data_IF_672053669603
#
_entry.id   IF_672053669603
#
_cell.length_a   1.000
_cell.length_b   1.000
_cell.length_c   1.000
_cell.angle_alpha   90.00
_cell.angle_beta   90.00
_cell.angle_gamma   90.00
#
_symmetry.space_group_name_H-M   'P 1'
#
loop_
_entity.id
_entity.type
_entity.pdbx_description
1 polymer ?
#
# COMPACT_ATOMS: atom_id res chain seq x y z
N UNK A 1 13.10 12.45 -12.20
CA UNK A 1 12.25 11.02 -11.97
C UNK A 1 12.57 10.10 -12.76
N UNK A 2 12.60 10.40 -14.17
CA UNK A 2 12.89 8.94 -15.12
C UNK A 2 14.05 8.52 -14.99
N UNK A 3 15.19 8.82 -14.51
CA UNK A 3 16.23 7.57 -13.70
C UNK A 3 15.66 6.60 -12.74
N UNK A 4 15.25 7.16 -11.62
CA UNK A 4 14.27 6.93 -10.34
C UNK A 4 13.60 5.79 -11.04
N UNK A 5 12.68 5.91 -11.60
CA UNK A 5 11.71 5.28 -12.07
C UNK A 5 12.43 3.84 -12.93
N UNK A 6 13.04 4.19 -13.89
CA UNK A 6 13.60 2.89 -14.40
C UNK A 6 14.68 2.18 -13.50
N UNK A 7 15.42 2.71 -12.68
CA UNK A 7 16.23 1.92 -11.53
C UNK A 7 14.99 0.74 -10.84
N UNK A 8 14.13 1.68 -9.93
CA UNK A 8 12.62 0.98 -9.39
C UNK A 8 12.41 -0.13 -10.60
N UNK A 9 12.31 0.22 -11.70
CA UNK A 9 11.79 -1.03 -12.51
C UNK A 9 12.93 -2.10 -12.55
N UNK A 10 14.02 -1.79 -12.58
CA UNK A 10 15.27 -2.70 -12.69
C UNK A 10 15.22 -3.64 -11.77
N UNK A 11 15.56 -2.94 -10.37
CA UNK A 11 15.31 -3.62 -9.14
C UNK A 11 14.33 -4.46 -8.70
N UNK A 12 12.74 -4.36 -8.97
CA UNK A 12 11.94 -5.25 -9.04
C UNK A 12 11.68 -6.51 -10.49
N UNK A 13 12.47 -5.92 -11.62
CA UNK A 13 12.43 -6.72 -12.50
C UNK A 13 12.55 -8.34 -12.42
N UNK A 14 13.04 -8.74 -11.31
CA UNK A 14 13.24 -10.41 -10.52
C UNK A 14 11.35 -10.65 -10.12
N UNK A 15 10.27 -9.81 -9.99
CA UNK A 15 9.35 -10.28 -9.46
C UNK A 15 8.71 -11.18 -10.29
N UNK A 16 7.95 -12.22 -10.14
CA UNK A 16 6.76 -13.33 -10.78
C UNK A 16 5.22 -13.16 -10.85
N UNK A 17 4.61 -12.93 -11.63
CA UNK A 17 3.39 -12.83 -11.39
C UNK A 17 2.36 -13.45 -10.43
N UNK A 18 2.94 -13.21 -9.35
CA UNK A 18 2.23 -13.34 -7.84
C UNK A 18 3.36 -12.52 -6.49
N UNK A 19 2.63 -12.58 -5.39
CA UNK A 19 3.48 -11.77 -4.59
C UNK A 19 4.94 -12.09 -4.31
N UNK A 20 6.08 -11.23 -4.65
CA UNK A 20 6.98 -12.07 -4.45
C UNK A 20 7.86 -11.12 -3.17
N UNK A 21 8.43 -11.64 -2.47
CA UNK A 21 9.20 -11.31 -0.93
C UNK A 21 10.35 -10.53 -1.59
N UNK A 22 10.95 -9.73 -1.23
CA UNK A 22 11.75 -9.09 -1.84
C UNK A 22 13.20 -9.27 -0.53
N UNK A 23 12.54 -10.40 1.17
CA UNK A 23 14.02 -9.98 2.03
C UNK A 23 13.78 -9.18 3.12
N UNK A 24 12.98 -7.43 2.71
CA UNK A 24 12.69 -6.88 3.19
C UNK A 24 11.15 -6.70 3.72
N UNK A 25 10.89 -6.74 5.42
CA UNK A 25 10.10 -6.71 6.02
C UNK A 25 8.90 -6.28 5.29
N UNK A 26 7.20 -6.38 5.21
CA UNK A 26 6.10 -6.01 4.49
C UNK A 26 6.27 -5.65 3.23
N UNK A 27 7.60 -5.50 2.51
CA UNK A 27 7.88 -5.05 1.34
C UNK A 27 7.51 -6.20 0.13
N UNK A 28 6.78 -5.80 -1.03
CA UNK A 28 6.50 -6.99 -1.99
C UNK A 28 6.93 -6.61 -3.28
N UNK A 29 6.73 -7.63 -4.16
CA UNK A 29 6.89 -6.73 -5.45
C UNK A 29 6.10 -7.98 -6.47
N UNK A 30 5.48 -7.23 -7.58
CA UNK A 30 4.45 -8.54 -8.62
C UNK A 30 4.84 -7.75 -9.88
N UNK A 31 5.10 -8.61 -11.15
CA UNK A 31 5.21 -8.28 -12.22
C UNK A 31 4.12 -9.48 -13.21
N UNK A 32 3.77 -8.95 -14.11
CA UNK A 32 3.65 -10.16 -15.36
C UNK A 32 2.02 -9.98 -15.49
N UNK A 33 1.25 -10.65 -15.92
CA UNK A 33 -0.45 -11.37 -15.85
C UNK A 33 -0.79 -12.05 -14.47
N UNK A 34 -1.29 -11.18 -13.91
CA UNK A 34 -1.56 -11.36 -13.13
C UNK A 34 -3.52 -12.05 -12.39
N UNK A 35 -3.59 -13.28 -12.62
CA UNK A 35 -5.03 -13.64 -12.85
C UNK A 35 -6.00 -13.08 -11.44
N UNK A 36 -6.72 -12.63 -12.10
CA UNK A 36 -7.80 -11.68 -11.81
C UNK A 36 -8.19 -12.86 -10.46
N UNK A 37 -8.58 -13.82 -10.05
CA UNK A 37 -8.66 -14.32 -9.03
C UNK A 37 -7.82 -14.07 -7.72
N UNK A 38 -6.27 -14.03 -7.82
CA UNK A 38 -5.47 -13.42 -7.01
C UNK A 38 -5.86 -12.06 -6.66
N UNK A 39 -5.98 -11.13 -7.71
CA UNK A 39 -6.69 -10.11 -7.43
C UNK A 39 -7.74 -9.26 -6.68
N UNK A 40 -8.89 -10.46 -6.64
CA UNK A 40 -9.93 -10.52 -5.77
C UNK A 40 -10.06 -10.85 -4.17
N UNK A 41 -9.14 -9.71 -3.73
CA UNK A 41 -8.61 -10.34 -2.14
C UNK A 41 -9.56 -9.39 -1.45
N UNK A 42 -9.43 -9.24 0.24
CA UNK A 42 -9.67 -9.01 0.85
C UNK A 42 -8.26 -8.14 1.08
N UNK A 43 -7.61 -7.32 0.91
CA UNK A 43 -6.06 -6.55 0.98
C UNK A 43 -6.00 -5.91 2.41
N UNK A 44 -4.76 -6.16 2.69
CA UNK A 44 -4.29 -5.01 4.47
C UNK A 44 -3.57 -3.81 3.65
N UNK A 45 -4.35 -2.96 4.80
CA UNK A 45 -3.80 -1.44 4.13
C UNK A 45 -2.15 -1.50 3.40
N UNK A 46 -1.87 -1.03 2.53
CA UNK A 46 -1.30 -0.78 1.86
C UNK A 46 -0.83 0.56 1.18
N UNK A 47 0.95 0.93 1.31
CA UNK A 47 1.11 1.93 -0.09
C UNK A 47 1.80 0.95 -1.09
N UNK A 48 1.08 1.47 -2.40
CA UNK A 48 1.18 0.47 -3.51
C UNK A 48 1.81 1.63 -4.67
N UNK A 49 2.62 1.34 -5.10
CA UNK A 49 3.03 1.90 -6.59
C UNK A 49 3.29 1.32 -8.07
N UNK A 50 2.71 1.50 -9.00
CA UNK A 50 2.24 1.21 -10.13
C UNK A 50 3.96 1.80 -10.79
N UNK A 51 5.29 0.62 -11.28
CA UNK A 51 6.24 1.24 -12.11
C UNK A 51 6.45 1.29 -13.46
N UNK A 52 4.99 0.27 -13.85
CA UNK A 52 4.84 0.11 -15.15
C UNK A 52 3.71 -0.82 -15.69
N UNK A 53 2.44 -0.43 -16.70
CA UNK A 53 1.42 -0.86 -16.71
C UNK A 53 0.54 -0.02 -16.38
N UNK A 54 -0.86 -0.36 -16.00
CA UNK A 54 -1.81 -0.28 -15.51
C UNK A 54 -2.30 -0.99 -14.54
N UNK A 55 -3.20 -0.67 -13.31
CA UNK A 55 -4.05 -1.31 -12.31
C UNK A 55 -5.87 -0.76 -12.86
N UNK A 56 -6.42 -1.68 -12.51
CA UNK A 56 -8.21 -1.23 -12.44
C UNK A 56 -8.37 -2.17 -11.20
N UNK A 57 -8.72 -1.63 -10.04
CA UNK A 57 -9.59 -1.33 -8.91
C UNK A 57 -10.96 -0.88 -8.92
N UNK A 58 -11.96 -2.09 -8.28
CA UNK A 58 -13.38 -2.33 -8.05
C UNK A 58 -13.34 -1.73 -6.59
N UNK A 59 -13.83 -1.37 -5.90
CA UNK A 59 -14.61 -1.48 -4.32
C UNK A 59 -15.48 -0.63 -4.27
N UNK A 60 -16.63 -1.69 -4.14
CA UNK A 60 -18.14 -1.10 -4.46
C UNK A 60 -18.51 -1.20 -5.55
N UNK A 61 -18.98 -0.13 -5.74
CA UNK A 61 -19.89 0.69 -6.67
C UNK A 61 -18.29 1.80 -7.84
N UNK A 62 -17.29 2.01 -7.56
CA UNK A 62 -16.34 2.55 -7.93
C UNK A 62 -15.26 2.22 -7.85
N UNK A 63 -14.75 2.33 -9.62
CA UNK A 63 -13.95 1.82 -10.31
C UNK A 63 -12.85 2.91 -10.56
N UNK A 64 -11.62 2.01 -10.13
CA UNK A 64 -10.34 3.38 -10.41
C UNK A 64 -9.29 2.70 -10.94
N UNK A 65 -8.90 3.69 -12.27
CA UNK A 65 -7.74 3.04 -12.97
C UNK A 65 -6.51 3.56 -13.05
N UNK A 66 -5.34 3.20 -12.57
CA UNK A 66 -3.91 4.10 -11.68
C UNK A 66 -2.89 3.76 -12.98
N UNK A 67 -2.22 4.54 -13.68
CA UNK A 67 -1.02 4.60 -14.69
C UNK A 67 0.24 4.90 -13.78
N UNK A 68 1.11 4.56 -14.13
CA UNK A 68 2.35 4.44 -13.91
C UNK A 68 3.02 5.81 -12.78
N UNK A 69 3.94 5.76 -12.08
CA UNK A 69 4.35 6.53 -11.33
C UNK A 69 2.95 7.37 -10.31
N UNK A 70 2.03 6.39 -9.98
CA UNK A 70 1.33 6.53 -8.75
C UNK A 70 1.09 6.18 -8.13
N UNK A 71 0.92 6.09 -6.82
CA UNK A 71 0.82 5.48 -5.74
C UNK A 71 -0.30 5.21 -5.11
N UNK A 72 -0.80 4.29 -4.52
CA UNK A 72 -2.28 3.90 -3.98
C UNK A 72 -1.93 4.21 -2.15
N UNK A 73 -3.09 4.50 -1.78
CA UNK A 73 -3.14 4.45 -0.02
C UNK A 73 -4.73 3.11 0.18
N UNK A 74 -4.93 2.29 0.57
CA UNK A 74 -6.05 1.80 0.71
C UNK A 74 -5.85 1.47 2.65
N UNK A 75 -7.01 2.49 3.36
CA UNK A 75 -6.94 2.90 4.43
C UNK A 75 -7.21 1.55 5.77
N UNK A 76 -8.59 0.91 4.89
CA UNK A 76 -8.94 -0.48 5.33
C UNK A 76 -9.26 -1.51 4.82
N UNK A 77 -9.28 -2.90 5.60
CA UNK A 77 -9.47 -3.88 4.74
C UNK A 77 -10.71 -4.15 3.82
N UNK A 78 -10.47 -3.85 2.11
CA UNK A 78 -11.69 -3.31 1.19
C UNK A 78 -11.74 -5.06 0.48
N UNK A 79 -12.51 -5.65 0.32
CA UNK A 79 -13.36 -6.25 -0.53
C UNK A 79 -12.69 -5.58 -2.43
N UNK A 80 -11.53 -6.19 -2.89
CA UNK A 80 -11.66 -5.47 -4.12
C UNK A 80 -11.27 -6.27 -5.47
N UNK A 81 -11.93 -6.17 -6.38
CA UNK A 81 -11.76 -7.08 -7.50
C UNK A 81 -10.87 -6.28 -8.27
N UNK A 82 -9.87 -6.81 -9.21
CA UNK A 82 -9.05 -5.72 -9.92
C UNK A 82 -8.66 -6.44 -10.95
N UNK A 83 -8.28 -5.63 -12.14
CA UNK A 83 -7.59 -6.49 -13.34
C UNK A 83 -5.88 -5.39 -13.83
N UNK A 84 -5.13 -6.05 -14.00
CA UNK A 84 -3.45 -5.39 -14.39
C UNK A 84 -3.13 -5.33 -15.65
N UNK A 85 -2.92 -4.81 -16.40
CA UNK A 85 -2.38 -4.33 -17.80
C UNK A 85 -1.20 -3.94 -18.01
N UNK A 86 -0.67 -4.58 -19.02
CA UNK A 86 0.78 -4.18 -19.69
C UNK A 86 0.73 -2.48 -19.76
N UNK A 87 1.63 -2.31 -19.86
CA UNK A 87 2.15 -0.72 -20.65
C UNK A 87 1.38 -0.50 -22.25
N UNK A 88 1.15 0.23 -22.99
CA UNK A 88 0.71 0.55 -24.22
C UNK A 88 2.13 -0.03 -25.02
N UNK A 89 3.38 -0.06 -24.77
CA UNK A 89 4.08 -0.11 -25.34
C UNK A 89 4.68 -1.54 -25.57
N UNK A 90 4.05 -2.53 -24.67
CA UNK A 90 3.54 -4.10 -24.57
C UNK A 90 4.79 -4.60 -23.11
N UNK A 91 5.49 -4.34 -22.58
CA UNK A 91 6.13 -4.32 -21.35
C UNK A 91 5.53 -4.77 -20.26
N UNK A 92 5.66 -5.41 -19.16
CA UNK A 92 4.58 -6.19 -18.44
C UNK A 92 4.60 -4.74 -17.29
N UNK A 93 2.98 -5.85 -16.46
CA UNK A 93 2.37 -4.82 -15.03
C UNK A 93 3.46 -5.06 -14.66
N UNK A 94 3.92 -4.00 -13.72
CA UNK A 94 4.90 -4.04 -12.45
C UNK A 94 4.88 -3.85 -11.51
N UNK A 95 4.34 -3.17 -10.39
CA UNK A 95 4.39 -2.79 -9.25
C UNK A 95 5.10 -3.19 -7.42
N UNK A 96 5.64 -2.49 -6.97
CA UNK A 96 5.75 -2.97 -5.51
C UNK A 96 4.97 -2.12 -4.54
N UNK A 97 4.69 -2.85 -3.12
CA UNK A 97 4.24 -2.79 -2.01
C UNK A 97 4.90 -2.66 -0.81
N UNK A 98 3.86 -2.02 0.16
CA UNK A 98 4.74 -1.73 1.69
C UNK A 98 3.06 -2.21 1.97
N UNK A 99 3.29 -3.13 3.13
CA UNK A 99 1.67 -3.32 3.58
C UNK A 99 2.11 -2.34 4.80
N UNK A 100 1.23 -1.87 5.76
CA UNK A 100 1.47 -0.43 6.44
C UNK A 100 1.03 -1.49 7.90
N UNK A 101 1.62 -0.75 8.99
CA UNK A 101 1.88 -1.70 10.34
C UNK A 101 1.52 -0.52 11.24
N UNK A 102 0.32 -0.78 12.18
CA UNK A 102 -0.49 -0.05 12.47
C UNK A 102 0.60 0.82 13.73
N UNK A 103 1.56 -0.14 14.32
CA UNK A 103 2.31 0.28 15.37
C UNK A 103 3.42 1.41 14.50
N UNK A 104 3.75 1.37 13.76
CA UNK A 104 5.13 1.91 12.67
C UNK A 104 4.09 3.58 12.47
N UNK A 105 2.89 3.41 11.93
CA UNK A 105 2.20 4.88 12.04
C UNK A 105 1.75 5.38 13.46
N UNK A 106 1.45 5.02 14.68
CA UNK A 106 1.41 5.16 15.80
C UNK A 106 2.62 6.21 16.28
N UNK A 107 3.56 5.14 16.37
CA UNK A 107 5.03 5.81 16.67
C UNK A 107 5.22 7.18 15.62
N UNK A 108 5.48 7.29 14.63
CA UNK A 108 5.56 8.56 13.64
C UNK A 108 4.59 9.05 14.04
N UNK A 109 2.95 9.23 14.26
CA UNK A 109 2.13 10.32 14.77
C UNK A 109 2.48 10.57 16.16
N UNK A 110 3.07 10.20 16.93
CA UNK A 110 3.61 10.46 18.23
C UNK A 110 4.65 11.93 18.07
N UNK A 111 5.63 11.47 16.88
CA UNK A 111 6.78 11.99 17.04
C UNK A 111 6.13 13.74 16.00
N UNK A 112 4.80 13.66 15.66
CA UNK A 112 4.71 14.35 14.88
C UNK A 112 4.07 15.65 15.52
N UNK A 113 3.59 17.16 14.95
CA UNK A 113 2.89 18.15 15.39
C UNK A 113 1.33 17.73 15.33
N UNK A 114 0.08 17.65 15.90
CA UNK A 114 -1.08 17.73 15.84
C UNK A 114 -1.38 18.23 14.71
N UNK A 115 -1.89 17.75 13.80
CA UNK A 115 -2.42 18.48 12.51
C UNK A 115 -3.82 19.32 12.55
N UNK A 116 -3.63 20.45 12.19
CA UNK A 116 -4.73 21.52 12.52
C UNK A 116 -6.28 21.20 12.26
N UNK A 117 -6.44 20.32 11.27
CA UNK A 117 -8.12 20.14 10.44
C UNK A 117 -7.85 18.65 10.79
N UNK A 118 -9.30 18.22 10.46
CA UNK A 118 -10.26 17.43 10.75
C UNK A 118 -10.54 17.50 9.39
N UNK A 119 -9.66 16.80 7.80
CA UNK A 119 -10.37 16.68 6.54
C UNK A 119 -11.97 15.94 6.35
N UNK A 120 -12.63 16.32 5.64
CA UNK A 120 -13.73 15.43 5.49
C UNK A 120 -13.88 13.97 5.08
N UNK A 121 -14.99 13.11 5.46
CA UNK A 121 -14.77 11.98 4.79
C UNK A 121 -14.68 11.69 3.30
N UNK A 122 -13.75 11.43 2.69
CA UNK A 122 -13.69 11.14 1.45
C UNK A 122 -13.40 9.17 1.43
N UNK A 123 -13.58 8.98 0.19
CA UNK A 123 -13.48 7.54 -0.07
C UNK A 123 -12.16 7.03 0.69
N UNK A 124 -12.55 5.54 1.27
CA UNK A 124 -11.02 5.24 1.84
C UNK A 124 -10.27 4.36 0.77
N UNK A 125 -9.99 5.10 -0.22
CA UNK A 125 -9.16 4.87 -1.02
C UNK A 125 -8.82 5.43 -2.28
N UNK A 126 -7.70 6.19 -2.91
CA UNK A 126 -7.09 7.08 -3.37
C UNK A 126 -5.94 7.03 -4.24
N UNK A 127 -5.34 8.38 -5.28
CA UNK A 127 -4.09 7.89 -6.14
C UNK A 127 -4.22 9.00 -5.83
N UNK A 128 -2.29 9.36 -6.24
CA UNK A 128 -1.57 10.38 -6.02
C UNK A 128 -0.39 10.16 -6.93
N UNK A 129 -0.02 11.27 -8.01
CA UNK A 129 1.26 11.39 -8.39
C UNK A 129 2.50 10.87 -6.97
N UNK A 130 3.32 10.38 -7.40
CA UNK A 130 4.58 10.40 -6.95
C UNK A 130 5.10 11.71 -7.02
N UNK A 131 6.07 11.82 -6.10
CA UNK A 131 7.37 12.85 -5.69
C UNK A 131 8.48 12.80 -5.64
N UNK A 132 9.89 13.41 -6.22
CA UNK A 132 10.98 12.64 -6.70
C UNK A 132 11.54 12.29 -5.05
N UNK A 133 11.03 12.84 -4.13
CA UNK A 133 11.63 12.53 -2.63
C UNK A 133 11.25 10.97 -2.33
N UNK A 134 9.77 10.87 -2.31
CA UNK A 134 8.97 9.54 -2.41
C UNK A 134 10.00 8.28 -3.04
N UNK A 135 9.96 8.55 -4.10
CA UNK A 135 10.47 8.30 -5.59
C UNK A 135 12.03 7.41 -5.03
N UNK A 136 12.74 8.27 -4.70
CA UNK A 136 14.09 8.34 -3.76
C UNK A 136 13.99 7.14 -2.98
N UNK A 137 12.90 7.65 -1.84
CA UNK A 137 13.02 6.39 -0.81
C UNK A 137 12.29 5.04 -1.03
N UNK A 138 11.61 4.99 -1.84
CA UNK A 138 11.57 3.83 -2.76
C UNK A 138 12.94 3.20 -3.14
N UNK A 139 13.85 3.83 -3.96
CA UNK A 139 14.52 3.10 -4.68
C UNK A 139 15.85 2.73 -3.60
N UNK A 140 16.02 3.43 -2.55
CA UNK A 140 16.88 3.20 -0.88
C UNK A 140 16.71 1.76 -0.37
N UNK A 141 14.82 2.39 -0.25
CA UNK A 141 14.73 0.88 0.17
C UNK A 141 15.11 -0.45 -0.66
N UNK A 142 14.42 -0.44 -1.66
CA UNK A 142 14.89 -1.51 -2.31
C UNK A 142 16.09 -2.20 -2.93
N UNK A 143 17.52 -0.88 -3.02
CA UNK A 143 18.86 -1.06 -2.90
C UNK A 143 19.38 -2.67 -1.61
N UNK A 144 18.43 -2.11 -0.67
CA UNK A 144 18.99 -3.17 0.27
C UNK A 144 18.84 -4.98 0.29
N UNK A 145 18.14 -5.14 -1.43
CA UNK A 145 17.45 -6.83 -1.35
C UNK A 145 18.55 -7.12 -1.38
N UNK A 146 19.11 -8.40 -0.67
CA UNK A 146 20.00 -9.17 -1.36
C UNK A 146 21.11 -8.90 0.24
N UNK A 147 20.90 -7.60 1.03
CA UNK A 147 21.92 -7.23 2.11
C UNK A 147 21.10 -7.30 3.58
N UNK A 148 21.16 -8.94 4.30
CA UNK A 148 20.38 -8.85 5.26
C UNK A 148 20.94 -7.78 6.59
N UNK A 149 22.29 -7.65 6.72
CA UNK A 149 22.56 -6.42 7.64
C UNK A 149 21.93 -5.22 7.34
N UNK A 150 22.06 -4.77 6.19
CA UNK A 150 21.21 -3.28 5.62
C UNK A 150 20.07 -3.31 6.01
N UNK A 151 19.52 -4.06 5.87
CA UNK A 151 17.94 -4.33 5.29
C UNK A 151 17.69 -4.40 7.29
N UNK A 152 18.05 -4.99 7.78
CA UNK A 152 17.66 -4.60 9.48
C UNK A 152 18.16 -3.68 9.74
N UNK A 153 18.97 -3.25 9.67
CA UNK A 153 19.59 -1.69 9.91
C UNK A 153 18.64 -0.36 9.35
N UNK A 154 18.51 -0.11 8.40
CA UNK A 154 17.83 0.72 7.09
C UNK A 154 16.51 0.65 6.85
N UNK A 155 15.98 -0.53 6.49
CA UNK A 155 14.55 -0.15 6.27
C UNK A 155 14.00 -0.26 7.27
N UNK A 156 13.43 -0.41 8.66
CA UNK A 156 13.01 0.64 9.49
C UNK A 156 12.77 2.07 9.27
N UNK A 157 13.93 2.52 8.77
CA UNK A 157 14.39 4.09 8.27
C UNK A 157 13.65 4.51 7.29
N UNK A 158 13.73 3.69 6.25
CA UNK A 158 13.28 4.10 4.95
C UNK A 158 11.64 4.32 5.04
N UNK A 159 11.24 2.98 5.82
CA UNK A 159 9.76 2.85 5.90
C UNK A 159 9.18 3.95 6.13
N UNK A 160 9.46 4.37 7.69
CA UNK A 160 9.04 5.27 8.43
C UNK A 160 9.36 6.79 7.12
N UNK A 161 10.26 6.80 6.80
CA UNK A 161 10.47 7.92 5.77
C UNK A 161 8.99 7.85 4.77
N UNK A 162 9.08 6.73 4.01
CA UNK A 162 7.89 6.27 2.97
C UNK A 162 6.60 6.61 3.59
N UNK A 163 6.64 6.44 4.55
CA UNK A 163 4.99 6.35 5.28
C UNK A 163 4.95 8.11 5.59
N UNK A 164 5.82 8.87 6.00
CA UNK A 164 5.98 10.08 6.22
C UNK A 164 6.01 10.97 4.69
N UNK A 165 6.51 10.84 3.79
CA UNK A 165 6.02 11.32 2.51
C UNK A 165 4.65 11.35 1.63
N UNK A 166 4.56 10.32 2.16
CA UNK A 166 2.94 9.93 1.78
C UNK A 166 1.94 10.85 2.97
N UNK A 167 2.32 10.59 4.23
CA UNK A 167 1.59 11.48 4.96
C UNK A 167 1.48 13.22 4.83
N UNK A 168 2.32 13.71 4.13
CA UNK A 168 3.06 14.86 3.65
C UNK A 168 1.76 15.24 2.57
N UNK A 169 1.52 13.89 1.63
CA UNK A 169 1.06 14.04 0.59
C UNK A 169 -0.49 14.15 0.55
N UNK A 170 -1.43 14.58 -0.98
CA UNK A 170 -2.51 14.38 -1.06
C UNK A 170 -3.68 13.59 0.14
N UNK A 171 -2.79 11.97 0.29
CA UNK A 171 -3.31 11.08 1.11
C UNK A 171 -3.08 10.78 2.60
N UNK A 172 -2.35 11.88 3.07
CA UNK A 172 -2.18 11.72 4.38
C UNK A 172 -3.02 11.55 5.41
N UNK A 173 -4.54 11.73 5.06
CA UNK A 173 -5.51 11.75 5.65
C UNK A 173 -6.07 10.58 6.37
N UNK A 174 -5.64 9.26 5.22
CA UNK A 174 -5.81 8.53 4.81
C UNK A 174 -5.34 7.29 5.65
N UNK A 175 -3.75 7.90 5.83
CA UNK A 175 -2.84 7.35 6.93
C UNK A 175 -2.78 7.58 7.76
N UNK A 176 -3.72 9.50 8.51
CA UNK A 176 -4.30 9.59 9.69
C UNK A 176 -5.64 7.94 10.23
N UNK A 177 -6.41 7.87 8.99
CA UNK A 177 -7.75 7.01 9.85
C UNK A 177 -7.29 5.68 10.15
N UNK A 178 -5.66 5.06 9.52
CA UNK A 178 -5.91 3.85 9.92
C UNK A 178 -5.26 3.89 11.35
N UNK A 179 -4.16 5.02 11.68
CA UNK A 179 -3.88 4.76 13.54
C UNK A 179 -4.52 5.09 14.34
N UNK A 180 -5.60 6.18 13.58
CA UNK A 180 -6.58 6.84 14.90
C UNK A 180 -6.78 6.04 15.43
N UNK A 181 -6.89 5.54 16.92
CA UNK A 181 -7.60 4.68 18.04
C UNK A 181 -8.67 5.07 17.76
N UNK A 182 -10.15 4.37 18.15
CA UNK A 182 -11.62 4.50 18.25
C UNK A 182 -12.27 5.74 17.33
N UNK A 183 -11.62 5.38 16.24
CA UNK A 183 -12.19 5.90 15.17
C UNK A 183 -13.50 4.49 14.48
N UNK A 184 -14.31 5.02 13.71
CA UNK A 184 -15.51 4.66 12.94
C UNK A 184 -14.66 2.89 12.28
N UNK A 185 -13.86 3.42 11.56
CA UNK A 185 -12.92 3.13 10.46
C UNK A 185 -12.14 1.63 11.59
N UNK A 186 -11.52 1.92 12.23
CA UNK A 186 -10.81 1.36 13.24
C UNK A 186 -11.61 0.48 14.00
N UNK A 187 -12.85 0.53 14.35
CA UNK A 187 -14.15 -0.61 14.55
C UNK A 187 -14.46 -1.20 13.42
N UNK A 188 -14.26 -0.81 12.29
CA UNK A 188 -14.70 -1.66 10.89
C UNK A 188 -13.53 -2.38 10.92
N UNK A 189 -12.42 -2.10 10.86
CA UNK A 189 -10.96 -3.02 10.22
C UNK A 189 -10.93 -3.91 12.00
N UNK A 190 -11.31 -3.53 12.97
CA UNK A 190 -11.32 -4.87 13.95
C UNK A 190 -12.68 -5.78 13.85
N UNK A 191 -14.08 -5.80 12.80
CA UNK A 191 -14.93 -6.26 13.17
C UNK A 191 -13.99 -7.12 11.82
N UNK A 192 -13.59 -6.58 10.69
CA UNK A 192 -13.36 -7.45 9.47
C UNK A 192 -11.99 -8.27 10.16
N UNK A 193 -11.50 -7.73 10.48
CA UNK A 193 -9.98 -9.10 11.35
C UNK A 193 -10.86 -9.99 12.28
N UNK A 194 -12.04 -9.76 12.92
CA UNK A 194 -12.63 -10.66 13.94
C UNK A 194 -13.08 -11.62 12.53
N UNK A 195 -14.07 -11.41 11.81
CA UNK A 195 -14.52 -12.33 10.87
C UNK A 195 -13.32 -12.56 9.98
N UNK A 196 -12.12 -13.01 9.83
CA UNK A 196 -11.18 -12.96 9.11
C UNK A 196 -10.72 -14.18 9.66
N UNK A 197 -10.46 -13.59 11.33
CA UNK A 197 -10.39 -15.20 12.10
C UNK A 197 -11.07 -15.63 12.38
N UNK A 198 -12.06 -15.72 12.95
CA UNK A 198 -13.28 -16.57 13.37
C UNK A 198 -14.53 -16.92 12.53
N UNK A 199 -13.68 -16.72 11.44
CA UNK A 199 -15.13 -17.44 9.68
C UNK A 199 -16.13 -18.38 9.98
N UNK A 200 -15.22 -19.44 10.82
CA UNK A 200 -16.09 -20.60 10.72
C UNK A 200 -16.79 -20.50 12.17
N UNK A 201 -17.59 -19.06 13.00
CA UNK A 201 -17.98 -19.93 14.12
C UNK A 201 -19.51 -18.66 13.57
N UNK A 202 -20.60 -18.86 14.37
CA UNK A 202 -21.81 -18.05 14.22
C UNK A 202 -21.43 -16.80 14.36
N UNK A 203 -21.67 -16.01 13.51
CA UNK A 203 -21.44 -14.40 13.60
C UNK A 203 -22.65 -13.44 14.00
N UNK A 204 -22.65 -13.17 15.47
CA UNK A 204 -23.59 -12.15 15.76
C UNK A 204 -23.48 -10.25 15.80
N UNK A 205 -23.87 -9.86 15.09
CA UNK A 205 -24.09 -8.42 15.32
C UNK A 205 -23.54 -7.98 16.32
N UNK A 206 -24.73 -8.01 18.00
CA UNK A 206 -23.84 -7.62 19.19
C UNK A 206 -22.32 -7.74 19.10
N UNK A 207 -22.08 -8.88 18.97
CA UNK A 207 -20.43 -8.74 18.98
C UNK A 207 -19.47 -8.30 18.07
N UNK A 208 -19.88 -7.35 16.80
CA UNK A 208 -19.28 -6.54 15.97
C UNK A 208 -19.57 -4.74 17.17
N UNK A 209 -19.80 -4.76 17.84
CA UNK A 209 -20.30 -3.60 18.11
C UNK A 209 -19.28 -2.60 19.09
#
# INVERSE_FOLDING_TARGET
MDNQLDELRLLAAKAENRRTETGIPRVAMVQGKIPEHMLAAVYDPMINVILQGSKHMTVGDSTLEYDPATYFVMSIDLPAGGSVHPARSGEPYLAVSLTLDPAVLSTLFADLPKPASRLENKPGFSVAPMTTELMDAWVRMLRLMGDPDAIAALAPVYEREIIFRVLQGPHGWMLREIAAPDTAMARVNMSIQWIRRDFAEPLGVPRLA
#
